data_IF_248890414232
#
_entry.id   IF_248890414232
#
_cell.length_a   1.000
_cell.length_b   1.000
_cell.length_c   1.000
_cell.angle_alpha   90.00
_cell.angle_beta   90.00
_cell.angle_gamma   90.00
#
_symmetry.space_group_name_H-M   'P 1'
#
loop_
_entity.id
_entity.type
_entity.pdbx_description
1 polymer ?
#
# COMPACT_ATOMS: atom_id res chain seq x y z
N UNK A 1 11.75 0.49 8.49
CA UNK A 1 11.13 0.88 7.57
C UNK A 1 11.12 0.08 6.30
N UNK A 2 9.69 -0.38 5.70
CA UNK A 2 10.19 -1.71 4.86
C UNK A 2 10.54 -0.90 3.21
N UNK A 3 11.30 -1.34 2.93
CA UNK A 3 12.74 -1.44 1.54
C UNK A 3 12.23 -0.59 1.00
N UNK A 4 10.93 -1.83 0.13
CA UNK A 4 10.29 -1.84 -1.02
C UNK A 4 8.84 -0.84 -0.65
N UNK A 5 8.98 -0.55 0.23
CA UNK A 5 7.21 -0.13 1.10
C UNK A 5 5.83 -1.15 0.99
N UNK A 6 4.73 -0.65 1.21
CA UNK A 6 3.90 -1.42 1.21
C UNK A 6 2.54 -1.01 0.61
N UNK A 7 1.75 -2.19 -0.08
CA UNK A 7 0.59 -2.21 -0.45
C UNK A 7 -0.31 -1.40 0.10
N UNK A 8 -0.56 -1.46 1.69
CA UNK A 8 -1.78 -1.11 2.67
C UNK A 8 -1.75 0.12 2.64
N UNK A 9 -0.36 0.98 2.71
CA UNK A 9 -0.27 2.25 2.44
C UNK A 9 -1.43 2.85 1.45
N UNK A 10 -1.28 2.33 0.33
CA UNK A 10 -2.23 2.72 -0.93
C UNK A 10 -3.59 2.75 -0.47
N UNK A 11 -3.83 1.19 0.49
CA UNK A 11 -5.31 1.07 0.71
C UNK A 11 -5.71 1.99 1.62
N UNK A 12 -4.97 1.97 2.96
CA UNK A 12 -5.04 3.23 4.10
C UNK A 12 -6.07 4.68 3.74
N UNK A 13 -4.77 5.35 2.56
CA UNK A 13 -5.15 6.59 1.95
C UNK A 13 -6.37 6.41 1.12
N UNK A 14 -6.68 5.43 0.29
CA UNK A 14 -7.72 5.27 -0.51
C UNK A 14 -8.78 4.72 0.00
N UNK A 15 -8.56 4.20 1.08
CA UNK A 15 -10.12 3.65 1.50
C UNK A 15 -10.43 3.73 3.17
N UNK A 16 -9.49 3.96 3.71
CA UNK A 16 -9.73 4.09 5.37
C UNK A 16 -8.85 3.13 6.26
N UNK A 17 -8.67 3.19 7.43
CA UNK A 17 -8.01 2.46 8.05
C UNK A 17 -9.22 1.18 8.57
N UNK A 18 -8.72 0.36 8.84
CA UNK A 18 -10.00 -0.96 8.61
C UNK A 18 -10.01 -1.05 10.18
N UNK A 19 -10.69 -0.06 10.94
CA UNK A 19 -11.83 0.04 12.01
C UNK A 19 -12.34 -1.74 12.55
N UNK A 20 -11.36 -2.32 12.77
CA UNK A 20 -11.40 -3.39 13.26
C UNK A 20 -12.50 -4.46 12.54
N UNK A 21 -12.89 -4.15 11.29
CA UNK A 21 -13.39 -5.35 10.36
C UNK A 21 -12.78 -5.78 9.43
N UNK A 22 -11.04 -6.02 9.37
CA UNK A 22 -10.17 -6.77 8.59
C UNK A 22 -9.29 -7.74 9.27
N UNK A 23 -9.31 -7.50 10.59
CA UNK A 23 -8.49 -8.51 11.43
C UNK A 23 -9.00 -10.24 11.73
N UNK A 24 -8.90 -10.17 10.92
CA UNK A 24 -9.02 -11.79 10.55
C UNK A 24 -8.67 -12.41 12.34
N UNK A 25 -8.02 -11.83 13.03
CA UNK A 25 -7.78 -12.72 14.43
C UNK A 25 -8.04 -11.86 15.35
N UNK A 26 -8.07 -12.94 16.69
CA UNK A 26 -8.82 -12.34 17.96
C UNK A 26 -7.24 -11.60 17.85
N UNK A 27 -7.06 -10.25 17.95
CA UNK A 27 -5.88 -10.00 18.15
C UNK A 27 -6.48 -8.06 19.04
N UNK A 28 -5.76 -7.67 19.59
CA UNK A 28 -6.44 -6.09 20.67
C UNK A 28 -6.98 -5.47 19.59
N UNK A 29 -8.30 -5.24 19.32
CA UNK A 29 -9.25 -4.44 18.92
C UNK A 29 -9.36 -3.04 19.61
N UNK A 30 -8.67 -2.65 20.59
CA UNK A 30 -7.95 -1.52 21.52
C UNK A 30 -7.12 -0.84 21.14
N UNK A 31 -5.53 -1.61 20.23
CA UNK A 31 -4.88 -0.96 19.71
C UNK A 31 -5.70 -0.36 17.97
N UNK A 32 -5.76 -1.53 17.21
CA UNK A 32 -6.39 -1.20 15.94
C UNK A 32 -7.12 0.14 16.09
N UNK A 33 -8.32 0.17 17.19
CA UNK A 33 -9.42 1.46 17.26
C UNK A 33 -8.02 2.59 17.94
N UNK A 34 -7.27 2.60 18.41
CA UNK A 34 -6.67 4.07 18.50
C UNK A 34 -5.49 4.13 17.78
N UNK A 35 -5.57 3.51 16.66
CA UNK A 35 -4.84 4.13 15.26
C UNK A 35 -6.11 4.48 14.75
N UNK A 36 -7.24 3.86 14.63
CA UNK A 36 -8.61 4.41 14.05
C UNK A 36 -8.79 6.02 14.08
N UNK A 37 -8.99 6.04 15.30
CA UNK A 37 -8.79 7.15 15.93
C UNK A 37 -8.07 8.52 15.94
N UNK A 38 -6.93 7.85 15.68
CA UNK A 38 -5.75 9.01 15.68
C UNK A 38 -5.52 9.10 13.63
N UNK A 39 -5.91 8.43 13.27
CA UNK A 39 -5.65 8.88 11.42
C UNK A 39 -7.22 8.78 10.86
N UNK A 40 -7.98 8.14 11.28
CA UNK A 40 -9.55 7.97 10.71
C UNK A 40 -9.93 6.74 10.29
N UNK A 41 -10.87 5.75 10.15
CA UNK A 41 -11.84 5.12 10.05
C UNK A 41 -11.72 4.80 8.37
N UNK A 42 -12.20 6.37 8.04
CA UNK A 42 -12.70 6.56 6.45
C UNK A 42 -11.80 6.77 5.83
N UNK A 43 -11.63 6.86 4.67
CA UNK A 43 -10.84 7.82 3.20
C UNK A 43 -11.30 9.01 3.40
N UNK A 44 -12.16 9.75 4.01
CA UNK A 44 -12.85 10.90 4.40
C UNK A 44 -11.88 11.66 5.75
N UNK A 45 -11.52 10.62 6.43
CA UNK A 45 -10.73 11.03 7.79
C UNK A 45 -9.26 10.77 7.56
N UNK A 46 -8.84 9.59 6.64
CA UNK A 46 -7.78 9.50 6.85
C UNK A 46 -6.99 10.27 5.80
N UNK A 47 -7.93 10.37 4.75
CA UNK A 47 -7.05 11.46 3.55
C UNK A 47 -6.37 12.85 3.71
N UNK A 48 -7.55 14.04 4.73
CA UNK A 48 -6.68 14.89 4.97
C UNK A 48 -5.52 14.84 6.03
N UNK A 49 -5.09 13.68 6.63
CA UNK A 49 -3.87 13.96 7.71
C UNK A 49 -2.56 13.19 6.45
N UNK A 50 -2.66 11.92 5.81
CA UNK A 50 -1.81 11.20 4.56
C UNK A 50 -1.80 12.28 3.67
N UNK A 51 -2.50 12.62 3.06
CA UNK A 51 -2.25 12.80 1.36
C UNK A 51 -1.28 14.18 1.15
N UNK A 52 -1.02 14.55 2.02
CA UNK A 52 0.17 16.08 1.79
C UNK A 52 1.37 15.16 3.18
N UNK A 53 1.08 14.40 3.76
CA UNK A 53 2.32 13.82 4.37
C UNK A 53 3.77 12.92 3.51
N UNK A 54 4.86 13.81 4.01
CA UNK A 54 5.52 12.98 3.19
C UNK A 54 6.08 11.94 3.36
N UNK A 55 6.08 11.62 4.63
CA UNK A 55 6.24 10.37 5.73
C UNK A 55 5.51 9.25 5.47
N UNK A 56 4.28 9.49 5.30
CA UNK A 56 3.17 8.11 4.89
C UNK A 56 3.17 8.19 4.13
N UNK A 57 3.36 9.01 2.78
CA UNK A 57 4.05 8.47 1.62
C UNK A 57 4.92 7.81 0.73
N UNK A 58 6.20 7.66 2.15
CA UNK A 58 6.94 7.28 1.68
C UNK A 58 7.13 5.75 2.05
N UNK A 59 6.14 5.11 2.70
CA UNK A 59 5.58 3.79 3.18
C UNK A 59 4.32 3.17 1.68
N UNK A 60 4.36 4.18 0.77
CA UNK A 60 4.12 3.55 -0.36
C UNK A 60 5.19 2.47 -1.18
N UNK A 61 4.55 1.22 -2.24
CA UNK A 61 5.26 0.66 -3.05
C UNK A 61 6.06 1.55 -3.92
N UNK A 62 7.89 1.59 -3.88
CA UNK A 62 8.83 2.07 -4.72
C UNK A 62 8.69 1.58 -5.89
N UNK A 63 9.78 2.09 -6.74
CA UNK A 63 10.07 1.49 -7.95
C UNK A 63 10.67 0.58 -7.95
N UNK A 64 11.10 -0.29 -6.79
CA UNK A 64 11.50 -1.73 -6.51
C UNK A 64 10.51 -2.75 -6.29
N UNK A 65 9.44 -2.54 -5.79
CA UNK A 65 8.24 -3.06 -5.57
C UNK A 65 7.66 -4.08 -6.98
N UNK A 66 7.64 -5.30 -6.80
CA UNK A 66 6.91 -6.08 -7.61
C UNK A 66 5.87 -5.65 -8.42
N UNK A 67 5.99 -5.09 -9.39
CA UNK A 67 4.37 -5.03 -10.33
C UNK A 67 3.53 -5.90 -10.78
N UNK A 68 2.40 -6.04 -11.07
CA UNK A 68 1.61 -5.38 -10.36
C UNK A 68 1.17 -5.35 -9.34
N UNK A 69 1.10 -4.54 -8.37
CA UNK A 69 0.66 -4.48 -6.90
C UNK A 69 -1.10 -4.37 -6.51
N UNK A 70 -1.08 -3.45 -7.78
CA UNK A 70 -2.85 -3.19 -7.65
C UNK A 70 -3.75 -4.23 -9.11
N UNK A 71 -4.28 -4.81 -8.95
CA UNK A 71 -5.00 -5.46 -9.96
C UNK A 71 -6.58 -5.46 -9.41
N UNK A 72 -7.32 -4.78 -10.68
CA UNK A 72 -8.72 -4.67 -10.67
C UNK A 72 -9.42 -6.30 -11.28
N UNK A 73 -10.24 -6.37 -10.90
CA UNK A 73 -10.89 -7.94 -11.30
C UNK A 73 -12.35 -8.32 -11.22
N UNK A 74 -12.98 -8.83 -12.10
CA UNK A 74 -14.49 -9.06 -11.98
C UNK A 74 -14.32 -10.55 -11.27
N UNK A 75 -15.86 -11.21 -10.75
CA UNK A 75 -16.05 -11.90 -10.82
C UNK A 75 -17.33 -12.45 -11.09
N UNK A 76 -17.48 -13.50 -12.04
CA UNK A 76 -18.92 -14.28 -12.56
C UNK A 76 -18.96 -15.27 -11.87
N UNK A 77 -19.89 -15.89 -11.32
CA UNK A 77 -20.50 -16.61 -10.76
C UNK A 77 -21.11 -18.18 -12.24
N UNK A 78 -20.98 -18.83 -12.08
CA UNK A 78 -20.99 -20.02 -13.47
C UNK A 78 -20.73 -20.97 -12.95
N UNK A 79 -22.49 -22.08 -13.27
CA UNK A 79 -22.20 -23.13 -13.20
C UNK A 79 -22.20 -23.31 -11.13
N UNK A 80 -22.32 -22.16 -10.56
CA UNK A 80 -22.10 -22.74 -9.04
C UNK A 80 -20.97 -22.54 -8.75
N UNK A 81 -19.66 -22.10 -9.59
CA UNK A 81 -18.45 -21.71 -9.47
C UNK A 81 -18.13 -20.40 -9.74
N UNK A 82 -16.98 -19.62 -8.77
CA UNK A 82 -16.59 -18.49 -8.74
C UNK A 82 -15.81 -18.22 -9.86
N UNK A 83 -15.81 -17.41 -10.98
CA UNK A 83 -14.39 -17.17 -11.98
C UNK A 83 -14.24 -15.83 -11.52
N UNK A 84 -12.93 -15.53 -11.59
CA UNK A 84 -12.44 -14.53 -11.37
C UNK A 84 -11.60 -14.15 -12.78
N UNK A 85 -11.36 -12.76 -13.38
CA UNK A 85 -10.80 -12.87 -13.80
C UNK A 85 -10.19 -11.25 -14.06
N UNK A 86 -9.08 -10.92 -14.49
CA UNK A 86 -8.10 -9.88 -14.44
C UNK A 86 -8.51 -8.53 -15.65
N UNK A 87 -8.95 -7.51 -14.81
CA UNK A 87 -9.49 -6.52 -15.86
C UNK A 87 -8.40 -5.24 -16.18
N UNK A 88 -7.39 -4.94 -14.88
CA UNK A 88 -6.73 -4.12 -15.18
C UNK A 88 -5.57 -4.86 -13.81
N UNK A 89 -3.43 -4.22 -14.22
CA UNK A 89 -2.92 -4.55 -13.93
C UNK A 89 -2.13 -3.17 -13.89
N UNK A 90 -1.81 -2.89 -12.47
CA UNK A 90 -1.33 -1.65 -12.29
C UNK A 90 -0.29 -1.69 -10.82
N UNK A 91 0.79 -0.33 -11.35
CA UNK A 91 0.96 0.54 -12.04
C UNK A 91 1.93 -0.13 -13.58
N UNK A 92 1.19 0.40 -14.54
CA UNK A 92 1.85 -0.36 -15.33
C UNK A 92 3.04 0.24 -15.98
N UNK A 93 3.56 1.33 -15.16
CA UNK A 93 4.49 2.53 -15.70
C UNK A 93 5.33 3.05 -14.42
N UNK A 94 5.94 4.24 -13.90
CA UNK A 94 6.46 4.53 -13.01
C UNK A 94 5.02 4.90 -11.76
N UNK A 95 5.35 4.39 -10.77
CA UNK A 95 4.41 4.11 -9.63
C UNK A 95 4.23 5.81 -8.99
N UNK A 96 5.24 6.36 -9.15
CA UNK A 96 5.10 7.75 -8.74
C UNK A 96 3.64 9.22 -9.62
N UNK A 97 3.55 8.71 -10.74
CA UNK A 97 2.77 8.96 -12.00
C UNK A 97 1.42 8.35 -11.37
N UNK A 98 1.25 6.92 -10.83
CA UNK A 98 -0.04 6.60 -11.24
C UNK A 98 -0.70 7.24 -9.45
N UNK A 99 0.26 7.54 -8.82
CA UNK A 99 0.58 8.21 -6.90
C UNK A 99 -0.18 9.78 -7.60
N UNK A 100 0.12 10.37 -8.55
CA UNK A 100 -0.07 11.62 -8.93
C UNK A 100 -1.97 11.26 -9.70
N UNK A 101 -2.01 10.67 -10.21
CA UNK A 101 -3.51 10.07 -11.00
C UNK A 101 -4.93 10.31 -9.97
N UNK A 102 -5.02 11.67 -9.95
CA UNK A 102 -6.27 12.39 -9.19
C UNK A 102 -7.66 11.95 -9.82
N UNK A 103 -7.83 11.30 -10.99
CA UNK A 103 -8.74 11.33 -11.90
C UNK A 103 -9.19 10.03 -11.83
N UNK A 104 -8.71 8.90 -11.79
CA UNK A 104 -9.16 7.67 -11.91
C UNK A 104 -9.92 7.16 -10.87
N UNK A 105 -11.62 6.49 -10.98
CA UNK A 105 -11.97 5.52 -10.08
C UNK A 105 -11.14 5.11 -8.72
N UNK A 106 -9.85 4.39 -9.46
CA UNK A 106 -9.10 4.04 -8.47
C UNK A 106 -8.20 4.99 -7.69
N UNK A 107 -8.19 5.85 -7.88
CA UNK A 107 -7.14 6.85 -7.37
C UNK A 107 -6.84 6.50 -5.98
N UNK A 108 -5.49 6.88 -5.74
CA UNK A 108 -5.06 6.79 -4.47
C UNK A 108 -5.65 7.90 -3.23
N UNK A 109 -5.60 9.13 -4.11
CA UNK A 109 -6.50 10.51 -3.15
C UNK A 109 -6.97 11.17 -4.06
N UNK A 110 -8.21 11.27 -3.00
CA UNK A 110 -9.49 12.18 -3.90
C UNK A 110 -8.65 13.65 -3.68
N UNK A 111 -8.83 14.56 -4.10
CA UNK A 111 -8.16 15.73 -3.39
C UNK A 111 -9.47 16.65 -2.96
N UNK A 112 -10.58 16.42 -3.58
CA UNK A 112 -11.89 16.79 -2.70
C UNK A 112 -11.90 16.53 -1.30
N UNK A 113 -11.34 14.72 -1.04
CA UNK A 113 -11.20 14.89 0.57
C UNK A 113 -10.36 14.94 1.08
N UNK A 114 -9.16 16.08 0.67
CA UNK A 114 -7.81 16.20 1.27
C UNK A 114 -7.79 17.65 2.04
N UNK A 115 -8.83 18.30 1.42
CA UNK A 115 -9.10 19.79 2.27
C UNK A 115 -10.59 20.13 2.06
N UNK A 116 -10.97 19.39 2.75
CA UNK A 116 -12.63 19.62 2.84
C UNK A 116 -13.16 20.77 3.33
N UNK A 117 -12.08 21.58 4.25
CA UNK A 117 -12.28 22.89 4.93
C UNK A 117 -12.05 24.26 4.15
N UNK A 118 -11.41 23.80 3.08
CA UNK A 118 -10.92 24.63 2.11
C UNK A 118 -9.82 25.20 2.71
N UNK A 119 -8.66 25.05 3.89
CA UNK A 119 -7.77 25.63 4.39
C UNK A 119 -6.40 26.05 3.46
N UNK A 120 -6.23 25.84 2.05
CA UNK A 120 -5.48 25.50 1.51
C UNK A 120 -5.39 26.60 0.58
N UNK A 121 -6.99 26.32 0.02
CA UNK A 121 -7.22 27.49 -0.98
C UNK A 121 -7.33 28.55 -0.51
N UNK A 122 -8.03 28.92 0.41
CA UNK A 122 -7.93 30.37 1.59
C UNK A 122 -6.84 30.82 1.68
N UNK A 123 -5.75 29.88 1.63
CA UNK A 123 -4.40 30.84 1.70
C UNK A 123 -3.64 31.05 -0.16
N UNK A 124 -4.33 30.66 -1.45
CA UNK A 124 -3.96 30.96 -1.94
C UNK A 124 -3.02 29.52 -2.87
N UNK A 125 -3.05 28.82 -2.21
CA UNK A 125 -2.12 27.56 -2.52
C UNK A 125 -3.25 26.58 -2.74
N UNK A 126 -3.39 25.39 -3.91
CA UNK A 126 -3.86 24.15 -4.21
C UNK A 126 -3.28 23.07 -3.81
N UNK A 127 -4.51 22.12 -2.96
CA UNK A 127 -4.40 21.04 -2.93
C UNK A 127 -3.64 20.04 -3.86
N UNK A 128 -3.80 20.06 -4.51
CA UNK A 128 -3.62 19.50 -5.86
C UNK A 128 -1.92 19.01 -5.30
N UNK A 129 -1.18 20.91 -5.68
CA UNK A 129 0.08 21.07 -6.08
C UNK A 129 0.48 20.40 -4.58
N UNK A 130 0.44 20.79 -3.43
CA UNK A 130 0.49 20.16 -2.33
C UNK A 130 0.79 18.49 -2.23
N UNK A 131 -0.12 18.04 -2.42
CA UNK A 131 -0.25 16.30 -2.53
C UNK A 131 0.97 15.71 -4.12
N UNK A 132 1.22 16.90 -4.79
CA UNK A 132 2.31 16.41 -6.10
C UNK A 132 3.42 16.87 -5.56
N UNK A 133 3.72 17.81 -4.36
CA UNK A 133 5.27 18.29 -4.09
C UNK A 133 5.14 17.21 -3.13
N UNK A 134 4.35 16.43 -1.65
CA UNK A 134 4.57 15.80 -1.03
C UNK A 134 4.93 13.93 -1.90
N UNK A 135 4.42 13.84 -2.73
CA UNK A 135 4.54 12.56 -3.80
C UNK A 135 6.09 12.88 -4.51
N UNK A 136 6.51 13.70 -4.82
CA UNK A 136 7.71 14.35 -5.14
C UNK A 136 8.44 14.26 -3.80
N UNK A 137 8.48 14.49 -3.11
CA UNK A 137 9.28 14.38 -1.74
C UNK A 137 9.53 13.10 -1.53
N UNK A 138 8.72 11.87 -0.95
CA UNK A 138 8.61 10.41 -1.07
C UNK A 138 9.71 9.72 -2.58
N UNK A 139 8.94 10.63 -3.56
CA UNK A 139 9.74 10.23 -4.76
C UNK A 139 11.49 10.02 -4.60
N UNK A 140 11.58 11.48 -4.28
CA UNK A 140 13.22 11.61 -4.03
C UNK A 140 14.02 10.80 -2.99
N UNK A 141 13.22 10.83 -2.02
CA UNK A 141 13.61 9.77 -0.95
C UNK A 141 13.88 8.07 -1.64
N UNK A 142 13.08 7.80 -2.33
CA UNK A 142 13.21 6.33 -2.90
C UNK A 142 14.23 5.97 -3.47
N UNK A 143 14.15 7.15 -4.54
CA UNK A 143 15.58 7.36 -5.83
C UNK A 143 16.77 7.96 -5.48
N UNK A 144 16.95 8.74 -5.04
CA UNK A 144 17.81 9.45 -4.65
C UNK A 144 18.45 9.48 -3.07
N UNK A 145 18.02 8.82 -2.29
CA UNK A 145 18.46 9.04 -0.82
C UNK A 145 18.50 7.66 -0.33
N UNK A 146 18.06 6.62 -0.80
CA UNK A 146 18.09 4.97 -0.69
C UNK A 146 18.82 4.85 -2.09
N UNK A 147 19.28 5.12 -2.93
CA UNK A 147 19.69 4.28 -4.04
C UNK A 147 21.47 5.19 -4.07
N UNK A 148 22.35 4.76 -4.69
CA UNK A 148 23.67 5.41 -4.91
C UNK A 148 23.57 4.52 -6.43
N UNK A 149 24.87 5.41 -6.93
CA UNK A 149 25.36 4.91 -8.34
C UNK A 149 24.25 6.32 -9.39
N UNK A 150 23.77 7.28 -8.60
CA UNK A 150 23.00 8.60 -9.90
C UNK A 150 24.07 9.26 -10.27
N UNK A 151 25.25 9.35 -10.57
CA UNK A 151 26.24 10.05 -11.46
C UNK A 151 26.61 9.57 -12.53
N UNK A 152 25.48 8.46 -13.48
CA UNK A 152 25.03 8.15 -14.64
C UNK A 152 26.64 7.27 -15.23
N UNK A 153 27.41 6.20 -14.46
CA UNK A 153 28.45 5.31 -14.78
C UNK A 153 27.98 4.16 -14.67
N UNK A 154 26.89 4.10 -13.79
CA UNK A 154 26.10 3.01 -13.26
C UNK A 154 24.88 2.78 -12.60
N UNK A 155 23.74 1.59 -13.14
CA UNK A 155 22.67 1.82 -12.61
C UNK A 155 22.70 1.76 -11.44
N UNK A 156 21.41 3.11 -10.60
CA UNK A 156 21.24 3.10 -9.39
C UNK A 156 20.94 2.09 -8.03
N UNK A 157 21.79 1.68 -7.66
CA UNK A 157 21.57 0.43 -6.65
C UNK A 157 20.84 0.71 -5.12
N UNK A 158 20.13 -0.06 -4.95
CA UNK A 158 19.74 0.55 -3.49
C UNK A 158 21.27 0.26 -2.42
N UNK A 159 21.09 1.97 -1.14
CA UNK A 159 22.43 1.77 -0.84
C UNK A 159 21.65 1.24 0.54
N UNK A 160 22.76 0.39 1.54
CA UNK A 160 22.60 -0.16 2.64
C UNK A 160 24.28 -0.27 2.92
N UNK A 161 24.48 0.53 4.84
CA UNK A 161 25.96 0.49 4.97
C UNK A 161 26.57 -1.19 5.10
N UNK A 162 27.57 -1.37 4.84
CA UNK A 162 28.45 -2.94 5.09
C UNK A 162 27.67 -3.74 6.10
N UNK A 163 27.88 -3.26 7.37
CA UNK A 163 27.44 -3.66 8.82
C UNK A 163 25.80 -3.91 8.87
N UNK A 164 24.95 -3.89 7.75
CA UNK A 164 23.65 -3.55 7.85
C UNK A 164 23.21 -5.35 7.73
N UNK A 165 22.30 -5.71 8.99
CA UNK A 165 21.35 -6.69 9.16
C UNK A 165 20.12 -6.37 8.83
N UNK A 166 19.57 -7.37 8.12
CA UNK A 166 17.56 -6.54 8.36
C UNK A 166 17.10 -8.06 8.98
N UNK A 167 15.80 -7.64 9.39
CA UNK A 167 14.60 -9.09 9.40
C UNK A 167 13.25 -8.10 9.04
N UNK A 168 12.28 -9.43 8.36
CA UNK A 168 11.11 -9.08 8.36
C UNK A 168 10.23 -10.23 8.64
N UNK A 169 8.92 -9.47 8.96
CA UNK A 169 7.94 -10.88 9.43
C UNK A 169 7.73 -11.94 8.41
N UNK A 170 7.89 -13.10 8.39
CA UNK A 170 7.46 -14.18 7.60
C UNK A 170 6.28 -15.29 7.78
N UNK A 171 5.52 -14.44 8.76
CA UNK A 171 4.85 -15.64 9.65
C UNK A 171 3.38 -15.80 8.31
N UNK A 172 3.11 -17.33 8.18
CA UNK A 172 1.98 -17.36 7.56
C UNK A 172 0.08 -17.32 7.67
N UNK A 173 0.36 -17.02 8.93
CA UNK A 173 -1.20 -16.41 9.74
C UNK A 173 -1.14 -15.24 9.45
N UNK A 174 0.02 -14.48 9.82
CA UNK A 174 -0.16 -12.70 10.17
C UNK A 174 0.21 -12.36 8.40
N UNK A 175 -0.82 -12.08 7.41
CA UNK A 175 -1.37 -12.04 6.45
C UNK A 175 -0.73 -10.14 6.31
N UNK A 176 -0.27 -9.87 4.89
CA UNK A 176 -0.24 -8.55 4.80
C UNK A 176 -0.84 -8.42 3.08
N UNK A 177 -0.70 -7.13 2.41
CA UNK A 177 -1.06 -7.04 1.45
C UNK A 177 0.35 -7.07 0.53
N UNK A 178 0.06 -8.56 -0.37
CA UNK A 178 1.40 -8.21 -1.07
C UNK A 178 0.66 -7.87 -2.72
N UNK A 179 -0.84 -7.68 -2.56
CA UNK A 179 -1.62 -6.93 -3.72
C UNK A 179 -2.75 -6.47 -3.41
N UNK A 180 -3.12 -5.15 -4.07
CA UNK A 180 -4.59 -4.49 -3.17
C UNK A 180 -5.21 -5.03 -4.49
N UNK A 181 -6.49 -5.87 -4.38
CA UNK A 181 -7.28 -6.72 -5.34
C UNK A 181 -8.39 -5.66 -5.08
N UNK A 182 -8.80 -4.86 -6.39
CA UNK A 182 -10.32 -4.27 -6.21
C UNK A 182 -10.76 -5.19 -6.80
N UNK A 183 -12.15 -5.96 -6.31
CA UNK A 183 -13.31 -6.97 -7.25
C UNK A 183 -14.72 -6.48 -7.33
N UNK A 184 -14.88 -6.82 -8.10
CA UNK A 184 -16.88 -6.42 -8.94
C UNK A 184 -17.21 -7.71 -9.26
N UNK A 185 -18.80 -8.06 -8.39
CA UNK A 185 -19.35 -9.05 -8.99
C UNK A 185 -19.95 -8.69 -10.36
N UNK A 186 -19.97 -9.43 -11.49
CA UNK A 186 -20.60 -8.94 -12.49
C UNK A 186 -21.78 -9.21 -12.68
N UNK A 187 -22.82 -8.96 -13.04
CA UNK A 187 -24.18 -8.86 -13.44
C UNK A 187 -24.68 -10.15 -13.66
N UNK A 188 -25.30 -11.16 -13.52
CA UNK A 188 -26.04 -12.35 -14.11
C UNK A 188 -26.75 -12.40 -15.20
N UNK A 189 -27.04 -11.15 -15.78
CA UNK A 189 -27.81 -10.97 -16.68
C UNK A 189 -27.32 -9.90 -17.87
N UNK A 190 -27.30 -10.83 -18.68
CA UNK A 190 -26.51 -9.54 -20.04
C UNK A 190 -25.08 -9.81 -19.92
N UNK A 191 -24.18 -10.33 -19.65
CA UNK A 191 -22.81 -9.71 -19.11
C UNK A 191 -22.22 -8.87 -20.24
N UNK A 192 -22.05 -7.85 -20.18
CA UNK A 192 -21.24 -6.50 -20.46
C UNK A 192 -19.96 -7.05 -20.70
N UNK A 193 -19.11 -7.42 -21.86
CA UNK A 193 -17.96 -7.85 -22.14
C UNK A 193 -17.14 -6.20 -21.52
N UNK A 194 -16.45 -6.65 -19.80
CA UNK A 194 -15.84 -5.87 -19.52
C UNK A 194 -14.08 -5.65 -20.67
N UNK A 195 -13.55 -4.56 -20.83
CA UNK A 195 -12.60 -4.51 -21.15
C UNK A 195 -11.76 -3.97 -20.21
N UNK A 196 -10.31 -3.50 -20.69
CA UNK A 196 -9.54 -3.06 -19.79
C UNK A 196 -9.56 -1.69 -19.84
N UNK A 197 -9.85 -1.03 -20.98
CA UNK A 197 -9.99 0.43 -21.82
C UNK A 197 -11.93 0.62 -21.12
N UNK A 198 -12.45 -0.13 -21.06
CA UNK A 198 -13.90 0.57 -20.22
C UNK A 198 -13.62 0.74 -19.22
N UNK A 199 -12.92 -0.62 -18.35
CA UNK A 199 -12.77 -0.05 -16.72
C UNK A 199 -11.71 1.15 -16.55
N UNK A 200 -10.87 1.18 -17.17
CA UNK A 200 -9.77 2.76 -16.97
C UNK A 200 -10.86 3.89 -17.21
N UNK A 201 -11.66 4.19 -18.25
CA UNK A 201 -12.66 4.91 -18.57
C UNK A 201 -13.58 4.96 -18.18
N UNK A 202 -13.87 4.49 -16.99
CA UNK A 202 -14.89 3.94 -16.02
C UNK A 202 -14.95 5.47 -15.26
N UNK A 203 -15.85 5.86 -14.56
CA UNK A 203 -16.29 7.03 -13.32
C UNK A 203 -16.58 6.81 -12.51
N UNK A 204 -15.81 7.27 -11.34
CA UNK A 204 -16.45 7.22 -9.38
C UNK A 204 -17.97 7.87 -9.52
N UNK A 205 -18.68 7.23 -8.86
CA UNK A 205 -20.60 7.60 -8.69
C UNK A 205 -20.34 7.60 -7.57
N UNK A 206 -19.62 6.75 -6.60
CA UNK A 206 -19.89 7.10 -5.18
C UNK A 206 -18.93 6.19 -4.22
N UNK A 207 -18.31 6.88 -3.32
CA UNK A 207 -17.78 5.31 -2.73
C UNK A 207 -18.08 5.79 -1.08
N UNK A 208 -18.30 4.14 -0.20
CA UNK A 208 -18.66 4.02 1.08
C UNK A 208 -17.67 4.23 2.11
N UNK A 209 -18.56 4.29 3.21
CA UNK A 209 -17.54 4.98 4.28
C UNK A 209 -16.52 3.56 4.86
N UNK A 210 -16.29 2.05 4.21
CA UNK A 210 -15.87 1.21 3.96
C UNK A 210 -14.80 1.27 2.89
N UNK A 211 -14.41 2.66 2.13
CA UNK A 211 -13.83 2.04 1.18
C UNK A 211 -14.47 1.63 -0.69
N UNK A 212 -15.56 0.84 -0.45
CA UNK A 212 -15.99 0.52 -1.55
C UNK A 212 -16.23 1.16 -2.60
N UNK A 213 -15.86 1.42 -3.92
CA UNK A 213 -16.62 2.19 -4.89
C UNK A 213 -17.52 1.80 -6.15
N UNK A 214 -18.53 2.73 -6.32
CA UNK A 214 -19.38 2.45 -7.33
C UNK A 214 -19.13 3.21 -8.17
N UNK A 215 -18.85 2.20 -9.21
CA UNK A 215 -18.34 2.67 -10.77
C UNK A 215 -19.54 2.97 -11.77
N UNK A 216 -19.43 3.59 -12.56
CA UNK A 216 -20.48 3.58 -14.02
C UNK A 216 -19.44 3.21 -14.90
N UNK A 217 -18.96 2.16 -15.74
CA UNK A 217 -18.83 1.51 -16.87
C UNK A 217 -19.29 1.37 -18.24
N UNK A 218 -18.94 2.61 -18.81
CA UNK A 218 -20.06 3.19 -20.20
C UNK A 218 -20.71 3.94 -19.87
N UNK A 219 -22.01 3.49 -20.74
CA UNK A 219 -23.38 4.38 -20.67
C UNK A 219 -24.53 4.27 -19.40
N UNK A 220 -24.77 2.79 -18.96
CA UNK A 220 -25.55 1.94 -18.30
C UNK A 220 -24.69 1.12 -17.59
N UNK A 221 -23.84 0.19 -17.23
CA UNK A 221 -23.09 -0.34 -16.70
C UNK A 221 -22.94 0.09 -15.36
N UNK A 222 -23.30 -0.28 -13.80
CA UNK A 222 -22.76 -0.01 -12.65
C UNK A 222 -22.43 -1.32 -11.77
N UNK A 223 -20.95 -1.12 -11.28
CA UNK A 223 -19.82 -2.33 -10.84
C UNK A 223 -19.98 -1.90 -9.51
N UNK A 224 -19.94 -2.04 -8.35
CA UNK A 224 -19.15 -1.54 -6.93
C UNK A 224 -18.20 -2.98 -6.69
N UNK A 225 -17.06 -2.28 -6.64
CA UNK A 225 -15.58 -2.71 -6.21
C UNK A 225 -15.05 -2.64 -5.11
N UNK A 226 -14.82 -3.64 -4.20
CA UNK A 226 -14.25 -3.75 -3.05
C UNK A 226 -13.04 -4.73 -3.00
N UNK A 227 -12.26 -4.17 -1.93
CA UNK A 227 -11.17 -4.72 -1.70
C UNK A 227 -11.16 -6.24 -1.17
N UNK A 228 -10.27 -6.87 -1.88
CA UNK A 228 -10.41 -8.08 -1.35
C UNK A 228 -9.13 -8.42 -0.12
N UNK A 229 -9.18 -9.19 1.12
CA UNK A 229 -8.57 -9.62 2.07
C UNK A 229 -7.01 -9.56 1.75
N UNK A 230 -6.05 -9.66 2.85
CA UNK A 230 -4.98 -9.53 2.26
C UNK A 230 -4.39 -10.66 1.56
N UNK A 231 -3.12 -11.17 1.26
CA UNK A 231 -2.73 -12.43 0.19
C UNK A 231 -1.58 -12.62 0.17
N UNK A 232 -0.69 -11.96 0.91
CA UNK A 232 0.68 -12.49 1.15
C UNK A 232 0.90 -12.53 2.63
N UNK A 233 1.65 -13.47 3.23
CA UNK A 233 2.61 -13.65 4.04
C UNK A 233 3.60 -12.41 4.97
N UNK A 234 3.15 -12.16 5.69
CA UNK A 234 3.94 -10.71 6.69
C UNK A 234 3.82 -10.64 8.12
N UNK A 235 3.56 -9.64 8.22
CA UNK A 235 3.54 -9.09 9.84
C UNK A 235 2.22 -8.42 10.02
N UNK A 236 1.53 -8.81 9.20
CA UNK A 236 -0.37 -7.79 8.83
C UNK A 236 0.12 -6.46 8.34
N UNK A 237 1.52 -6.04 8.03
CA UNK A 237 1.59 -4.17 7.59
C UNK A 237 2.47 -4.43 6.60
N UNK A 238 3.52 -5.28 6.58
CA UNK A 238 4.59 -5.60 5.43
C UNK A 238 4.46 -7.02 4.42
N UNK A 239 4.76 -7.10 3.86
CA UNK A 239 4.41 -8.84 3.18
C UNK A 239 5.59 -8.86 2.81
N UNK A 240 5.59 -10.54 3.26
CA UNK A 240 7.40 -10.58 2.67
C UNK A 240 8.31 -10.60 1.56
N UNK A 241 7.57 -10.28 0.37
CA UNK A 241 8.42 -9.87 -1.17
C UNK A 241 9.05 -8.32 -0.58
N UNK A 242 8.37 -7.46 0.58
CA UNK A 242 9.09 -6.07 0.49
C UNK A 242 9.51 -6.29 1.52
N UNK A 243 9.71 -7.20 2.50
CA UNK A 243 10.43 -6.83 3.44
C UNK A 243 11.80 -8.07 3.31
N UNK A 244 11.89 -8.99 2.62
CA UNK A 244 13.03 -9.37 1.74
C UNK A 244 13.78 -8.39 0.95
N UNK A 245 13.16 -7.96 0.01
CA UNK A 245 13.74 -6.38 -0.71
C UNK A 245 15.02 -6.12 -0.78
N UNK A 246 15.54 -5.94 0.76
CA UNK A 246 17.16 -5.79 1.05
C UNK A 246 18.12 -7.08 0.88
N UNK A 247 17.79 -8.34 1.07
CA UNK A 247 18.09 -9.29 1.36
C UNK A 247 19.51 -9.92 0.51
N UNK A 248 19.56 -9.10 -0.95
CA UNK A 248 20.81 -9.49 -1.54
C UNK A 248 21.86 -8.12 -1.58
N UNK A 249 21.50 -7.08 -0.66
CA UNK A 249 21.73 -6.23 -0.45
C UNK A 249 22.40 -5.68 0.89
N UNK A 250 22.40 -6.67 1.39
CA UNK A 250 22.83 -6.60 2.87
C UNK A 250 23.73 -7.89 3.63
N UNK A 251 24.18 -7.69 4.69
CA UNK A 251 24.90 -8.38 4.95
C UNK A 251 24.24 -10.21 5.34
N UNK A 252 22.71 -9.72 5.90
CA UNK A 252 22.74 -11.09 6.48
C UNK A 252 20.84 -10.51 6.43
N UNK A 253 20.07 -11.25 6.36
CA UNK A 253 18.63 -11.23 7.00
C UNK A 253 17.82 -12.13 7.27
N UNK A 254 17.12 -11.79 8.67
CA UNK A 254 16.42 -12.83 8.81
C UNK A 254 14.92 -12.91 9.19
N UNK A 255 14.01 -14.12 8.71
CA UNK A 255 12.61 -13.72 8.08
C UNK A 255 11.95 -14.72 9.63
N UNK A 256 11.76 -14.31 10.80
CA UNK A 256 11.41 -14.71 11.86
C UNK A 256 9.57 -15.04 11.46
N UNK A 257 9.09 -15.68 12.08
CA UNK A 257 7.57 -15.54 12.65
C UNK A 257 6.94 -15.29 13.89
N UNK A 258 5.84 -15.40 13.99
CA UNK A 258 5.36 -15.21 15.47
C UNK A 258 4.88 -13.70 16.00
N UNK A 259 5.06 -12.72 15.44
CA UNK A 259 5.63 -11.04 15.60
C UNK A 259 4.46 -10.83 14.71
N UNK A 260 3.80 -10.00 15.15
CA UNK A 260 3.28 -8.63 14.55
C UNK A 260 3.74 -7.41 13.98
N UNK A 261 3.60 -6.67 13.11
CA UNK A 261 4.37 -5.10 12.53
C UNK A 261 4.81 -4.03 14.13
N UNK A 262 3.51 -3.67 14.35
CA UNK A 262 3.26 -2.86 15.49
C UNK A 262 4.69 -3.86 17.09
N UNK A 263 4.14 -4.32 17.11
CA UNK A 263 5.13 -5.46 18.55
C UNK A 263 5.95 -6.47 17.99
N UNK A 264 6.68 -5.84 16.75
CA UNK A 264 7.71 -6.88 16.43
C UNK A 264 8.84 -7.13 17.34
N UNK A 265 9.36 -6.21 18.32
CA UNK A 265 9.99 -6.42 19.77
C UNK A 265 10.00 -6.38 21.16
N UNK A 266 8.28 -7.01 21.28
CA UNK A 266 7.52 -7.81 22.39
C UNK A 266 8.37 -9.23 22.64
N UNK A 267 8.28 -9.79 21.36
CA UNK A 267 8.46 -11.46 21.77
C UNK A 267 10.02 -11.20 22.60
N UNK A 268 10.28 -12.34 23.17
CA UNK A 268 11.94 -12.11 23.85
C UNK A 268 13.14 -12.79 22.81
N UNK A 269 12.62 -13.94 21.64
CA UNK A 269 13.75 -14.14 20.53
C UNK A 269 14.13 -12.75 19.72
N UNK A 270 13.37 -12.34 19.31
CA UNK A 270 13.20 -10.51 18.57
C UNK A 270 14.35 -9.84 19.26
N UNK A 271 13.76 -9.47 21.09
CA UNK A 271 14.90 -8.40 21.81
C UNK A 271 16.21 -9.42 21.59
N UNK A 272 16.47 -10.85 21.73
CA UNK A 272 17.89 -11.68 21.79
C UNK A 272 18.24 -11.35 20.60
N UNK A 273 17.34 -11.27 19.48
CA UNK A 273 18.43 -11.46 17.81
C UNK A 273 18.65 -9.96 17.91
N UNK A 274 18.16 -8.46 18.31
CA UNK A 274 18.84 -7.44 18.23
C UNK A 274 19.76 -7.28 19.08
N UNK A 275 19.71 -7.52 20.16
CA UNK A 275 20.66 -7.47 21.17
C UNK A 275 22.04 -8.08 20.66
N UNK A 276 21.79 -9.85 19.68
CA UNK A 276 22.92 -10.63 19.20
C UNK A 276 23.44 -9.82 18.34
N UNK A 277 22.85 -8.91 17.28
CA UNK A 277 23.39 -8.14 16.10
C UNK A 277 23.39 -6.80 16.45
N UNK A 278 23.69 -6.00 17.34
CA UNK A 278 24.51 -5.03 18.12
C UNK A 278 25.56 -5.61 18.59
N UNK A 279 25.88 -6.67 19.17
CA UNK A 279 27.13 -7.14 19.96
C UNK A 279 28.22 -7.06 18.50
N UNK A 280 27.04 -8.29 17.46
CA UNK A 280 28.06 -8.62 16.52
C UNK A 280 28.68 -7.27 15.69
N UNK A 281 27.76 -6.40 15.03
CA UNK A 281 28.00 -5.28 14.71
C UNK A 281 29.28 -4.24 15.05
N UNK A 282 28.88 -4.02 16.69
CA UNK A 282 30.11 -3.80 17.40
C UNK A 282 31.77 -4.52 17.19
N UNK A 283 31.38 -5.80 17.09
CA UNK A 283 32.80 -6.45 17.00
C UNK A 283 33.09 -6.57 15.64
N UNK A 284 32.57 -6.25 14.57
CA UNK A 284 32.53 -6.27 13.23
C UNK A 284 33.81 -4.84 13.36
N UNK A 285 33.03 -3.85 13.81
CA UNK A 285 33.95 -2.49 13.32
C UNK A 285 35.46 -2.19 13.85
N UNK A 286 35.48 -3.20 14.67
CA UNK A 286 36.72 -2.67 15.62
C UNK A 286 37.51 -3.71 14.71
#
# INVERSE_FOLDING_TARGET
MPALGAPVAYRRIACGTEGGRFTNGFGDNRKASAIADIIGESSAETTPVMAVSPGALQLLPNHLYPRPWIVVKSMRSVNRRDEVRDLLSLPDGNPYDFYRDMKSWYRMIDPELADPARRYSKVGTAVVDLISDAIGAAEKLHTKLLMTGGDGSAPPKPYYHPHTYAFYGADKELKAFGQVRWVAREPSINPTALSPSLIRAATLVSATRNGDREVRVGRNLHLRFFIWPEDAHGDETVPVQSGAGPSSHVRQTFAPIGFRHQQSLEPEAMRLLVRHLIVKIVQEIQ
#
